data_IF_763790913728
#
_entry.id   IF_763790913728
#
_cell.length_a   1.000
_cell.length_b   1.000
_cell.length_c   1.000
_cell.angle_alpha   90.00
_cell.angle_beta   90.00
_cell.angle_gamma   90.00
#
_symmetry.space_group_name_H-M   'P 1'
#
loop_
_entity.id
_entity.type
_entity.pdbx_description
1 polymer ?
#
# COMPACT_ATOMS: atom_id res chain seq x y z
N UNK A 1 16.12 3.82 17.22
CA UNK A 1 14.41 3.71 17.48
C UNK A 1 13.89 4.86 16.40
N UNK A 2 13.62 4.24 15.12
CA UNK A 2 13.81 4.62 13.50
C UNK A 2 12.49 3.95 13.00
N UNK A 3 12.11 2.90 13.25
CA UNK A 3 11.09 2.25 12.85
C UNK A 3 9.26 2.68 13.05
N UNK A 4 9.11 3.47 13.90
CA UNK A 4 7.95 4.12 13.72
C UNK A 4 7.49 5.29 12.83
N UNK A 5 9.26 5.97 12.24
CA UNK A 5 8.66 6.65 11.49
C UNK A 5 8.96 6.36 9.61
N UNK A 6 9.14 5.06 9.46
CA UNK A 6 9.22 4.23 8.50
C UNK A 6 8.07 3.55 7.75
N UNK A 7 6.52 3.55 9.12
CA UNK A 7 5.40 3.27 8.56
C UNK A 7 4.51 4.09 8.55
N UNK A 8 5.07 5.38 9.17
CA UNK A 8 4.17 7.06 9.14
C UNK A 8 3.45 6.88 7.74
N UNK A 9 4.59 6.19 6.93
CA UNK A 9 3.76 6.68 5.47
C UNK A 9 2.79 5.71 5.09
N UNK A 10 2.94 4.22 5.34
CA UNK A 10 1.50 3.29 5.18
C UNK A 10 0.67 3.98 6.02
N UNK A 11 0.54 4.49 7.30
CA UNK A 11 -0.45 5.02 7.96
C UNK A 11 -0.93 5.86 7.19
N UNK A 12 -0.43 7.06 6.47
CA UNK A 12 -0.77 8.71 5.86
C UNK A 12 -1.57 7.76 4.91
N UNK A 13 -1.39 6.68 4.13
CA UNK A 13 -1.75 6.20 3.16
C UNK A 13 -3.25 5.31 3.21
N UNK A 14 -3.12 5.03 4.12
CA UNK A 14 -4.62 4.22 4.47
C UNK A 14 -5.17 5.31 5.08
N UNK A 15 -5.18 6.15 5.80
CA UNK A 15 -6.16 7.28 6.24
C UNK A 15 -6.71 8.11 4.69
N UNK A 16 -5.63 8.20 3.84
CA UNK A 16 -5.94 9.01 2.34
C UNK A 16 -6.88 8.34 1.64
N UNK A 17 -6.61 6.90 1.46
CA UNK A 17 -7.58 6.03 0.99
C UNK A 17 -9.07 5.63 1.43
N UNK A 18 -9.08 5.97 2.84
CA UNK A 18 -10.67 6.04 3.56
C UNK A 18 -10.95 7.48 3.55
N UNK A 19 -10.06 8.52 3.36
CA UNK A 19 -10.86 9.90 3.04
C UNK A 19 -11.28 10.04 1.59
N UNK A 20 -10.42 9.28 0.87
CA UNK A 20 -11.14 9.20 -0.82
C UNK A 20 -11.92 8.64 -1.16
N UNK A 21 -12.61 7.68 -0.48
CA UNK A 21 -13.41 6.27 -0.36
C UNK A 21 -15.20 7.26 0.20
N UNK A 22 -14.91 8.14 1.32
CA UNK A 22 -15.64 8.47 1.34
C UNK A 22 -16.65 9.95 0.84
N UNK A 23 -14.94 10.57 0.22
CA UNK A 23 -15.29 11.72 -0.55
C UNK A 23 -16.03 11.21 -1.72
N UNK A 24 -15.52 9.65 -2.52
CA UNK A 24 -16.90 9.32 -3.95
C UNK A 24 -17.94 9.02 -3.58
N UNK A 25 -17.51 8.56 -2.52
CA UNK A 25 -19.42 8.02 -1.99
C UNK A 25 -20.04 9.43 -1.90
N UNK A 26 -19.82 10.29 -1.33
CA UNK A 26 -20.58 11.48 -0.83
C UNK A 26 -20.79 12.40 -2.67
N UNK A 27 -19.55 12.36 -3.29
CA UNK A 27 -19.86 13.13 -4.35
C UNK A 27 -20.80 12.63 -5.58
N UNK A 28 -20.61 11.23 -5.52
CA UNK A 28 -21.51 10.73 -6.54
C UNK A 28 -22.48 9.78 -5.86
N UNK A 29 -22.84 9.91 -4.87
CA UNK A 29 -24.49 9.05 -4.15
C UNK A 29 -23.88 8.08 -4.35
N UNK A 30 -23.03 7.61 -4.64
CA UNK A 30 -22.98 5.94 -4.58
C UNK A 30 -23.33 5.03 -3.13
N UNK A 31 -23.85 3.61 -3.30
CA UNK A 31 -24.59 3.57 -2.38
C UNK A 31 -22.96 2.77 -1.94
N UNK A 32 -22.86 2.55 -0.43
CA UNK A 32 -21.94 2.19 0.65
C UNK A 32 -20.98 0.87 0.11
N UNK A 33 -21.84 0.20 -0.93
CA UNK A 33 -21.14 -1.36 -1.62
C UNK A 33 -20.30 -0.90 -2.78
N UNK A 34 -20.77 0.62 -3.43
CA UNK A 34 -19.83 0.86 -4.75
C UNK A 34 -18.11 1.32 -3.59
N UNK A 35 -18.38 2.10 -2.89
CA UNK A 35 -17.22 2.66 -1.70
C UNK A 35 -15.97 1.09 -1.30
N UNK A 36 -17.05 0.00 -1.20
CA UNK A 36 -16.09 -1.21 -0.90
C UNK A 36 -15.47 -1.47 -2.16
N UNK A 37 -16.27 -1.55 -3.41
CA UNK A 37 -15.52 -2.28 -4.80
C UNK A 37 -14.69 -1.29 -4.94
N UNK A 38 -14.39 0.50 -4.90
CA UNK A 38 -13.79 1.09 -5.23
C UNK A 38 -12.68 1.41 -4.04
N UNK A 39 -12.68 0.85 -3.05
CA UNK A 39 -11.73 0.56 -2.28
C UNK A 39 -11.13 -0.63 -2.01
N UNK A 40 -11.72 -1.31 -2.23
CA UNK A 40 -10.83 -2.58 -2.66
C UNK A 40 -9.87 -2.34 -4.13
N UNK A 41 -10.48 -1.91 -5.29
CA UNK A 41 -9.60 -1.58 -6.45
C UNK A 41 -8.60 -0.55 -6.33
N UNK A 42 -8.73 0.48 -5.47
CA UNK A 42 -7.65 1.39 -5.00
C UNK A 42 -6.78 0.57 -4.13
N UNK A 43 -6.83 -0.51 -3.22
CA UNK A 43 -5.96 -1.27 -2.40
C UNK A 43 -5.40 -2.29 -3.04
N UNK A 44 -5.64 -2.97 -4.40
CA UNK A 44 -5.01 -3.97 -4.36
C UNK A 44 -4.32 -2.81 -5.92
N UNK A 45 -4.96 -2.11 -6.42
CA UNK A 45 -4.13 -1.29 -7.36
C UNK A 45 -2.85 -0.94 -6.88
N UNK A 46 -3.34 0.03 -5.33
CA UNK A 46 -1.62 0.15 -4.71
C UNK A 46 -0.99 -0.61 -4.13
N UNK A 47 -1.97 -2.01 -3.90
CA UNK A 47 -0.85 -2.76 -3.19
C UNK A 47 0.16 -3.62 -4.54
N UNK A 48 -0.30 -3.41 -5.83
CA UNK A 48 0.32 -3.52 -7.22
C UNK A 48 1.37 -2.29 -7.48
N UNK A 49 1.18 -1.21 -7.03
CA UNK A 49 1.91 -0.37 -7.48
C UNK A 49 3.36 -0.28 -6.44
N UNK A 50 3.29 -0.52 -5.01
CA UNK A 50 3.91 -0.83 -3.85
C UNK A 50 4.99 -2.08 -4.32
N UNK A 51 4.08 -3.28 -4.38
CA UNK A 51 5.35 -4.46 -4.86
C UNK A 51 5.88 -3.99 -6.17
N UNK A 52 5.34 -3.00 -7.33
CA UNK A 52 6.52 -2.47 -8.61
C UNK A 52 7.52 -1.95 -8.02
N UNK A 53 7.33 -0.93 -7.12
CA UNK A 53 8.21 0.15 -6.66
C UNK A 53 9.18 -0.99 -5.97
N UNK A 54 9.25 -1.77 -4.77
CA UNK A 54 9.62 -2.69 -4.31
C UNK A 54 10.90 -3.45 -4.87
N UNK A 55 10.31 -4.02 -5.99
CA UNK A 55 10.63 -4.74 -7.04
C UNK A 55 11.98 -4.05 -7.82
N UNK A 56 11.96 -2.81 -8.17
CA UNK A 56 12.71 -1.64 -8.41
C UNK A 56 13.88 -1.59 -7.24
N UNK A 57 13.60 -1.68 -5.74
CA UNK A 57 14.33 -1.67 -4.81
C UNK A 57 15.24 -2.58 -4.21
N UNK A 58 15.07 -3.77 -5.01
CA UNK A 58 16.04 -4.72 -4.28
C UNK A 58 17.22 -4.58 -5.42
N UNK A 59 18.59 -3.76 -4.58
CA UNK A 59 20.35 -4.61 -4.41
C UNK A 59 19.45 -5.80 -4.06
N UNK A 60 20.11 -6.75 -4.72
CA UNK A 60 20.56 -7.73 -4.29
C UNK A 60 21.50 -8.51 -3.25
N UNK A 61 20.93 -8.58 -1.96
CA UNK A 61 22.06 -9.02 -0.93
C UNK A 61 21.82 -10.24 -1.13
N UNK A 62 22.52 -11.34 -2.00
CA UNK A 62 22.84 -12.42 -1.84
C UNK A 62 24.16 -12.42 -0.52
N UNK A 63 23.03 -12.54 0.27
CA UNK A 63 24.29 -13.08 1.65
C UNK A 63 24.50 -14.87 1.42
N UNK A 64 25.66 -15.42 0.49
CA UNK A 64 26.50 -16.13 0.46
C UNK A 64 26.62 -16.95 2.29
N UNK A 65 25.82 -17.97 2.40
CA UNK A 65 26.06 -18.89 3.43
C UNK A 65 27.40 -19.66 2.79
N UNK A 66 27.98 -19.51 2.55
CA UNK A 66 29.23 -20.53 2.17
C UNK A 66 29.86 -20.56 3.41
N UNK A 67 29.47 -22.17 4.28
CA UNK A 67 30.57 -22.55 5.19
C UNK A 67 30.49 -23.90 4.83
N UNK A 68 30.94 -24.65 4.37
CA UNK A 68 32.19 -25.11 4.59
C UNK A 68 32.18 -26.19 5.83
N UNK A 69 32.41 -27.45 4.97
CA UNK A 69 32.11 -28.89 6.24
C UNK A 69 33.72 -28.35 7.02
#
# INVERSE_FOLDING_TARGET
>A
MNTLRENSLSIIIIIFAIALGFFLQHFFNLPLIAGAFIGVLLGVAGGFVIQKLNSKRQPQSKSNKHKEY
#
